data_IF_948613210210
#
_entry.id   IF_948613210210
#
_cell.length_a   1.000
_cell.length_b   1.000
_cell.length_c   1.000
_cell.angle_alpha   90.00
_cell.angle_beta   90.00
_cell.angle_gamma   90.00
#
_symmetry.space_group_name_H-M   'P 1'
#
loop_
_entity.id
_entity.type
_entity.pdbx_description
1 polymer ?
#
# COMPACT_ATOMS: atom_id res chain seq x y z
N UNK A 1 -11.03 -15.91 0.18
CA UNK A 1 -10.61 -14.86 0.88
C UNK A 1 -9.90 -13.89 -0.10
N UNK A 2 -10.12 -12.68 -0.27
CA UNK A 2 -9.70 -12.11 -1.06
C UNK A 2 -7.62 -12.18 -0.74
N UNK A 3 -7.00 -12.65 0.41
CA UNK A 3 -5.75 -12.66 0.66
C UNK A 3 -5.46 -14.15 -0.19
N UNK A 4 -6.22 -14.87 -0.85
CA UNK A 4 -5.60 -16.12 -1.46
C UNK A 4 -5.53 -15.73 -3.08
N UNK A 5 -6.17 -14.45 -3.43
CA UNK A 5 -6.26 -14.58 -4.77
C UNK A 5 -5.28 -13.28 -5.10
N UNK A 6 -4.73 -12.71 -4.24
CA UNK A 6 -3.47 -11.98 -4.13
C UNK A 6 -2.24 -12.96 -4.77
N UNK A 7 -1.42 -11.76 -6.31
CA UNK A 7 -0.12 -12.19 -5.85
C UNK A 7 0.85 -12.09 -5.46
N UNK A 8 2.03 -12.29 -5.12
CA UNK A 8 3.14 -11.67 -4.15
C UNK A 8 3.35 -10.63 -4.61
N UNK A 9 3.74 -10.08 -5.05
CA UNK A 9 3.49 -8.47 -6.27
C UNK A 9 2.75 -7.67 -5.70
N UNK A 10 1.49 -7.99 -5.58
CA UNK A 10 0.37 -7.29 -5.40
C UNK A 10 0.20 -7.00 -3.77
N UNK A 11 0.89 -8.30 -3.11
CA UNK A 11 0.57 -7.93 -1.56
C UNK A 11 1.95 -6.63 -1.21
N UNK A 12 2.97 -6.63 -1.76
CA UNK A 12 4.25 -6.03 -1.82
C UNK A 12 3.52 -4.83 -2.29
N UNK A 13 3.01 -4.42 -3.33
CA UNK A 13 2.28 -3.38 -3.55
C UNK A 13 1.53 -2.51 -2.72
N UNK A 14 0.71 -3.29 -2.25
CA UNK A 14 -0.27 -2.68 -0.92
C UNK A 14 0.50 -2.41 0.03
N UNK A 15 1.54 -2.81 0.64
CA UNK A 15 2.28 -2.38 1.15
C UNK A 15 2.85 -1.33 1.36
N UNK A 16 3.82 -1.27 0.02
CA UNK A 16 4.66 -0.32 -0.19
C UNK A 16 3.72 1.14 -0.57
N UNK A 17 2.62 0.91 -1.10
CA UNK A 17 1.22 2.16 -0.71
C UNK A 17 1.31 2.68 0.58
N UNK A 18 1.29 1.69 2.00
CA UNK A 18 1.05 1.48 2.97
C UNK A 18 2.00 2.24 3.83
N UNK A 19 2.65 1.90 3.43
CA UNK A 19 4.28 2.62 4.11
C UNK A 19 4.39 4.02 3.22
N UNK A 20 3.94 4.37 2.21
CA UNK A 20 3.81 5.72 1.40
C UNK A 20 5.24 6.28 0.72
N UNK A 21 5.49 5.20 0.03
CA UNK A 21 6.11 5.09 -0.92
C UNK A 21 6.25 3.74 -2.07
N UNK A 22 5.44 3.83 -2.86
CA UNK A 22 4.36 2.91 -3.62
C UNK A 22 5.43 2.57 -4.37
N UNK A 23 5.51 1.10 -4.79
CA UNK A 23 6.70 0.56 -5.78
C UNK A 23 5.84 0.11 -7.17
N UNK A 24 5.55 1.37 -7.66
CA UNK A 24 4.67 1.33 -8.94
C UNK A 24 5.14 0.27 -9.89
N UNK A 25 6.41 -0.08 -10.40
CA UNK A 25 6.75 -1.83 -10.79
C UNK A 25 6.11 -2.62 -10.56
N UNK A 26 5.46 -2.85 -9.36
CA UNK A 26 4.86 -4.13 -8.94
C UNK A 26 3.62 -4.24 -9.65
N UNK A 27 2.85 -3.34 -10.28
CA UNK A 27 1.39 -3.16 -10.76
C UNK A 27 0.93 -3.50 -11.92
N UNK A 28 2.33 -2.76 -12.81
CA UNK A 28 2.30 -2.77 -14.19
C UNK A 28 1.11 -1.79 -15.11
N UNK A 29 0.32 -1.15 -14.57
CA UNK A 29 -0.01 0.21 -14.92
C UNK A 29 0.48 1.20 -15.15
N UNK A 30 0.19 1.92 -15.78
CA UNK A 30 0.95 3.37 -16.14
C UNK A 30 -0.10 4.32 -15.87
N UNK A 31 0.63 5.50 -15.39
CA UNK A 31 -0.60 6.23 -14.94
C UNK A 31 -1.12 6.44 -13.54
N UNK A 32 -1.35 5.29 -12.94
CA UNK A 32 -2.17 5.05 -11.66
C UNK A 32 -1.31 6.46 -10.66
N UNK A 33 -0.27 6.69 -10.70
CA UNK A 33 -0.02 7.15 -9.50
C UNK A 33 -0.07 9.25 -9.83
N UNK A 34 -0.69 8.98 -11.18
CA UNK A 34 -1.62 10.27 -11.65
C UNK A 34 -2.95 10.49 -10.82
N UNK A 35 -3.72 9.18 -10.72
CA UNK A 35 -5.03 9.42 -10.24
C UNK A 35 -5.59 10.19 -9.07
N UNK A 36 -6.52 10.99 -8.83
CA UNK A 36 -6.65 11.27 -7.78
C UNK A 36 -6.43 11.07 -6.37
N UNK A 37 -7.60 9.35 -6.66
CA UNK A 37 -7.65 9.08 -5.62
C UNK A 37 -6.45 8.41 -4.95
N UNK A 38 -5.51 7.99 -5.82
CA UNK A 38 -4.09 7.72 -5.47
C UNK A 38 -3.09 8.83 -4.80
N UNK A 39 -3.20 9.82 -5.44
CA UNK A 39 -2.98 10.76 -4.47
C UNK A 39 -3.51 11.39 -3.25
N UNK A 40 -4.75 11.16 -3.18
CA UNK A 40 -5.21 11.64 -1.91
C UNK A 40 -4.91 10.31 -0.51
N UNK A 41 -4.73 8.82 -1.40
CA UNK A 41 -4.91 8.28 -0.59
C UNK A 41 -3.09 8.27 0.16
N UNK A 42 -2.72 8.73 -0.46
CA UNK A 42 -0.85 8.90 -0.20
C UNK A 42 -0.56 10.15 0.64
N UNK A 43 -1.44 11.40 0.31
CA UNK A 43 -1.37 12.57 1.63
C UNK A 43 -1.74 11.65 2.64
N UNK A 44 -2.90 11.39 2.91
CA UNK A 44 -3.81 10.65 4.19
C UNK A 44 -2.71 9.94 4.81
N UNK A 45 -2.09 8.69 4.15
CA UNK A 45 -1.04 8.06 4.81
C UNK A 45 0.17 9.29 5.03
N UNK A 46 0.64 9.98 4.49
CA UNK A 46 1.83 10.98 5.11
C UNK A 46 1.80 11.89 5.97
N UNK A 47 -0.25 12.08 6.27
CA UNK A 47 -0.37 12.79 7.54
C UNK A 47 -0.72 11.79 8.78
N UNK A 48 -0.57 10.80 9.09
CA UNK A 48 -0.85 9.87 10.02
C UNK A 48 0.52 10.08 11.06
N UNK A 49 0.21 9.71 12.56
CA UNK A 49 1.20 10.02 13.74
C UNK A 49 1.95 8.85 13.41
N UNK A 50 3.99 9.16 13.31
CA UNK A 50 4.24 7.57 13.26
C UNK A 50 4.02 6.44 13.89
N UNK A 51 3.53 6.49 14.86
CA UNK A 51 3.30 5.46 15.76
C UNK A 51 1.99 4.77 15.28
N UNK A 52 0.84 5.21 14.65
CA UNK A 52 -0.16 4.87 14.08
C UNK A 52 0.22 4.23 12.85
N UNK A 53 0.92 5.13 11.79
CA UNK A 53 1.58 4.74 10.77
C UNK A 53 1.95 3.16 10.74
N UNK A 54 3.08 3.03 11.61
CA UNK A 54 4.15 2.00 11.68
C UNK A 54 2.86 0.47 12.40
N UNK A 55 1.99 0.98 13.58
CA UNK A 55 1.09 -0.10 13.70
C UNK A 55 0.75 -0.27 12.31
N UNK A 56 -0.25 0.55 11.52
CA UNK A 56 -0.94 0.29 10.33
C UNK A 56 -0.48 -0.47 9.56
N UNK A 57 0.83 -0.60 9.16
CA UNK A 57 2.00 -0.98 8.57
C UNK A 57 1.95 -2.72 8.92
N UNK A 58 2.34 -2.56 10.11
CA UNK A 58 2.48 -4.06 10.85
C UNK A 58 1.24 -5.09 10.81
N UNK A 59 -0.08 -4.13 10.80
CA UNK A 59 -1.29 -5.09 10.56
C UNK A 59 -1.91 -5.35 9.38
N UNK A 60 -1.41 -4.76 8.20
CA UNK A 60 -1.32 -4.82 7.20
C UNK A 60 -0.42 -5.91 6.37
N UNK A 61 0.47 -6.19 6.98
CA UNK A 61 1.88 -7.46 6.78
C UNK A 61 0.91 -8.87 7.55
N UNK A 62 0.88 -8.73 8.45
CA UNK A 62 0.25 -9.48 9.86
C UNK A 62 -1.28 -10.36 8.46
N UNK A 63 -1.91 -9.37 8.37
CA UNK A 63 -3.39 -9.95 7.07
C UNK A 63 -2.71 -10.11 5.63
N UNK A 64 -1.77 -9.93 5.25
CA UNK A 64 -1.26 -10.19 3.88
C UNK A 64 -0.42 -11.59 4.23
N UNK A 65 0.13 -11.65 5.12
CA UNK A 65 0.87 -13.00 5.68
C UNK A 65 2.05 -12.78 5.02
N UNK A 66 3.05 -11.32 4.60
CA UNK A 66 4.09 -11.13 4.37
C UNK A 66 4.85 -10.27 5.53
#
# INVERSE_FOLDING_TARGET
>A
MITGDLTVEEKQFIVSVKEGVPRWDLIGIEGVENLPAVKWKLLNIGRMSPSKHKKAVRKLRDYLEI
#
